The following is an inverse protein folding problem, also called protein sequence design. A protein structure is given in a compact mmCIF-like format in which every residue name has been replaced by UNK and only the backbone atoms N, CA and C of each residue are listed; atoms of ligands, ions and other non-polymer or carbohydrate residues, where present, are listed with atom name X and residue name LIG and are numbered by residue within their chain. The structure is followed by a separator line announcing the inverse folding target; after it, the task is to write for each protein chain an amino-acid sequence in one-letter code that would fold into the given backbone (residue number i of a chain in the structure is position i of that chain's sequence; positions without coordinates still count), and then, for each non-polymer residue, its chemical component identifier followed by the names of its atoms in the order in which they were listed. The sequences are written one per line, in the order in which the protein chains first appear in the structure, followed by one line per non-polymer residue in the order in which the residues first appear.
data_IF_039753906235
#
_entry.id   IF_039753906235
#
_cell.length_a   1.000
_cell.length_b   1.000
_cell.length_c   1.000
_cell.angle_alpha   90.00
_cell.angle_beta   90.00
_cell.angle_gamma   90.00
#
_symmetry.space_group_name_H-M   'P 1'
#
loop_
_entity.id
_entity.type
_entity.pdbx_description
1 polymer ?
#
# COMPACT_ATOMS: atom_id res chain seq x y z
N UNK A 1 2.46 7.63 -49.22
CA UNK A 1 1.62 6.78 -48.17
C UNK A 1 1.51 6.12 -47.81
N UNK A 2 2.03 5.86 -46.67
CA UNK A 2 2.49 4.79 -45.91
C UNK A 2 1.88 4.38 -44.67
N UNK A 3 0.58 3.84 -44.81
CA UNK A 3 -0.23 4.04 -43.16
C UNK A 3 0.80 2.76 -42.04
N UNK A 4 1.22 3.87 -41.19
CA UNK A 4 1.43 3.00 -39.79
C UNK A 4 0.29 2.81 -39.59
N UNK A 5 -0.42 1.66 -39.12
CA UNK A 5 -0.94 1.22 -37.88
C UNK A 5 -0.24 0.69 -36.38
N UNK A 6 -0.70 1.61 -36.02
CA UNK A 6 -0.44 1.28 -34.53
C UNK A 6 -1.43 0.66 -33.49
N UNK A 7 -0.13 -0.65 -34.04
CA UNK A 7 -1.67 -1.59 -32.58
C UNK A 7 -0.63 -1.37 -31.58
N UNK A 8 -1.61 -0.54 -30.63
CA UNK A 8 -1.58 -0.63 -29.25
C UNK A 8 -2.40 -2.19 -28.61
N UNK A 9 -1.14 -2.88 -28.37
CA UNK A 9 -1.11 -3.73 -27.37
C UNK A 9 -0.96 -3.51 -25.84
N UNK A 10 -2.01 -2.99 -25.64
CA UNK A 10 -2.20 -2.61 -23.81
C UNK A 10 -3.39 -3.11 -22.98
N UNK A 11 -3.43 -4.47 -23.20
CA UNK A 11 -4.59 -5.45 -22.71
C UNK A 11 -3.82 -6.61 -22.37
N UNK A 12 -4.19 -6.54 -20.90
CA UNK A 12 -4.01 -7.69 -19.44
C UNK A 12 -3.14 -6.93 -18.65
N UNK A 13 -3.10 -5.90 -18.52
CA UNK A 13 -2.73 -5.81 -16.82
C UNK A 13 -4.23 -6.22 -15.86
N UNK A 14 -4.45 -7.57 -15.38
CA UNK A 14 -4.87 -8.54 -14.59
C UNK A 14 -5.16 -7.71 -13.17
N UNK A 15 -5.45 -6.66 -12.72
CA UNK A 15 -5.17 -6.74 -11.52
C UNK A 15 -5.49 -7.89 -10.56
N UNK A 16 -3.94 -8.42 -9.80
CA UNK A 16 -3.96 -9.73 -8.88
C UNK A 16 -2.82 -9.52 -8.60
N UNK A 17 -2.51 -9.82 -7.03
CA UNK A 17 -1.82 -8.80 -6.45
C UNK A 17 -0.25 -8.88 -6.53
N UNK A 18 -0.04 -7.76 -6.10
CA UNK A 18 1.73 -7.11 -6.86
C UNK A 18 2.30 -7.58 -5.44
N UNK A 19 2.22 -9.11 -4.71
CA UNK A 19 3.30 -10.01 -4.09
C UNK A 19 4.48 -11.11 -4.67
N UNK A 20 4.65 -11.07 -5.87
CA UNK A 20 5.25 -11.80 -6.60
C UNK A 20 6.68 -11.39 -6.93
N UNK A 21 7.68 -11.17 -6.38
CA UNK A 21 9.06 -10.60 -6.76
C UNK A 21 9.17 -8.68 -6.40
N UNK A 22 7.83 -8.17 -6.04
CA UNK A 22 8.28 -7.34 -5.29
C UNK A 22 8.94 -6.77 -4.35
N UNK A 23 10.14 -5.70 -4.21
CA UNK A 23 10.89 -5.62 -3.69
C UNK A 23 10.64 -5.42 -1.95
N UNK A 24 10.72 -5.86 -1.35
CA UNK A 24 10.30 -5.90 0.37
C UNK A 24 10.48 -4.02 0.78
N UNK A 25 11.38 -3.57 0.60
CA UNK A 25 11.47 -1.88 0.76
C UNK A 25 10.11 -1.75 -0.09
N UNK A 26 9.61 -1.60 -1.11
CA UNK A 26 8.39 -1.25 -1.82
C UNK A 26 7.52 -2.02 -1.39
N UNK A 27 7.14 -2.82 -1.17
CA UNK A 27 5.96 -3.59 0.06
C UNK A 27 5.70 -3.00 1.53
N UNK A 28 7.05 -2.57 2.07
CA UNK A 28 6.86 -1.95 2.82
C UNK A 28 6.31 -0.54 3.03
N UNK A 29 6.42 0.36 1.80
CA UNK A 29 6.33 1.91 1.46
C UNK A 29 4.39 0.89 1.06
N UNK A 30 4.11 0.51 0.36
CA UNK A 30 2.93 -0.34 -0.33
C UNK A 30 1.82 0.03 0.83
N UNK A 31 2.35 -1.09 1.93
CA UNK A 31 1.42 -1.39 3.20
C UNK A 31 1.77 -0.20 4.00
N UNK A 32 2.35 0.67 4.46
CA UNK A 32 2.05 1.94 5.00
C UNK A 32 1.58 3.17 4.63
N UNK A 33 1.30 3.37 3.23
CA UNK A 33 0.54 3.55 2.50
C UNK A 33 -1.23 3.05 2.46
N UNK A 34 -1.39 2.17 2.68
CA UNK A 34 -2.61 1.13 2.76
C UNK A 34 -2.85 1.54 4.18
N UNK A 35 -2.55 1.44 4.81
CA UNK A 35 -2.97 1.52 6.45
C UNK A 35 -3.23 3.15 6.67
N UNK A 36 -2.51 4.27 6.39
CA UNK A 36 -2.37 5.49 5.78
C UNK A 36 -4.07 5.51 5.79
N UNK A 37 -4.33 5.10 4.42
CA UNK A 37 -5.05 5.69 3.78
C UNK A 37 -6.74 4.70 4.44
N UNK A 38 -6.68 3.86 4.74
CA UNK A 38 -7.61 2.93 5.76
C UNK A 38 -8.04 3.75 7.18
N UNK A 39 -7.10 4.53 7.42
CA UNK A 39 -6.83 4.94 8.99
C UNK A 39 -8.35 6.63 8.33
N UNK A 40 -7.84 7.24 7.25
CA UNK A 40 -8.11 7.82 6.65
C UNK A 40 -7.04 9.59 6.59
N UNK A 41 -7.31 10.62 5.32
CA UNK A 41 -6.11 11.43 5.72
C UNK A 41 -5.92 12.54 6.64
N UNK A 42 -6.60 12.03 7.98
CA UNK A 42 -7.39 13.24 8.42
C UNK A 42 -5.93 13.00 9.62
N UNK A 43 -5.72 14.06 9.87
CA UNK A 43 -4.26 14.08 11.32
C UNK A 43 -4.51 13.24 12.48
N UNK A 44 -4.94 12.23 12.75
CA UNK A 44 -4.69 11.49 14.18
C UNK A 44 -4.14 12.11 15.42
N UNK A 45 -4.89 12.56 16.44
CA UNK A 45 -3.71 13.29 17.33
C UNK A 45 -3.87 11.80 18.69
N UNK A 46 -2.64 11.68 18.45
CA UNK A 46 -2.29 10.70 19.63
C UNK A 46 -2.77 10.55 20.98
N UNK A 47 -3.33 9.39 21.34
CA UNK A 47 -3.84 8.70 22.62
C UNK A 47 -5.70 9.15 22.72
N UNK A 48 -5.75 9.25 21.39
CA UNK A 48 -7.26 9.86 21.45
C UNK A 48 -7.82 7.95 21.21
N UNK A 49 -7.23 7.18 20.51
CA UNK A 49 -7.88 5.58 19.93
C UNK A 49 -6.58 4.81 20.14
N UNK A 50 -6.79 3.82 21.14
CA UNK A 50 -5.23 2.67 21.02
C UNK A 50 -4.95 1.99 19.48
N UNK A 51 -6.00 1.93 18.97
CA UNK A 51 -6.45 1.35 17.70
C UNK A 51 -5.47 1.88 16.56
N UNK A 52 -6.22 2.96 16.69
CA UNK A 52 -5.43 4.11 15.92
C UNK A 52 -3.82 4.32 15.72
N UNK A 53 -3.51 4.70 17.23
CA UNK A 53 -2.33 4.49 17.99
C UNK A 53 -1.27 3.63 17.19
N UNK A 54 -1.85 2.33 17.03
CA UNK A 54 -1.27 0.96 16.72
C UNK A 54 -1.03 0.89 15.53
N UNK A 55 -2.09 1.36 14.59
CA UNK A 55 -1.84 1.09 12.91
C UNK A 55 -0.30 2.36 12.82
N UNK A 56 -1.26 4.06 13.13
CA UNK A 56 -0.23 4.54 12.95
C UNK A 56 1.34 4.24 13.22
N UNK A 57 1.44 4.11 14.43
CA UNK A 57 2.85 3.10 14.66
C UNK A 57 2.89 1.64 13.46
N UNK A 58 1.90 1.34 13.26
CA UNK A 58 2.99 0.05 12.46
C UNK A 58 2.97 1.05 11.09
N UNK A 59 2.31 1.77 10.58
CA UNK A 59 2.87 2.33 9.24
C UNK A 59 4.39 3.06 9.30
N UNK A 60 4.18 3.83 10.62
CA UNK A 60 5.96 4.76 10.67
C UNK A 60 7.05 3.30 10.81
N UNK A 61 6.97 2.63 11.40
CA UNK A 61 7.67 1.57 11.40
C UNK A 61 7.92 0.90 9.87
N UNK A 62 7.01 0.78 9.21
CA UNK A 62 7.33 0.19 7.98
C UNK A 62 8.00 1.33 7.41
N UNK A 63 7.50 2.62 7.14
CA UNK A 63 8.58 3.64 5.99
C UNK A 63 9.84 3.69 7.05
N UNK A 64 9.97 3.59 7.97
CA UNK A 64 11.78 3.60 8.58
C UNK A 64 12.05 2.58 8.66
N UNK A 65 11.85 1.06 8.31
CA UNK A 65 12.16 -0.08 7.72
C UNK A 65 12.25 0.27 6.09
N UNK A 66 11.51 0.56 5.69
CA UNK A 66 11.84 0.88 4.18
C UNK A 66 12.65 1.91 4.17
N UNK A 67 12.90 2.89 4.78
CA UNK A 67 13.77 3.89 4.65
C UNK A 67 15.21 3.57 4.36
N UNK A 68 15.46 2.26 5.90
CA UNK A 68 16.46 1.71 6.37
C UNK A 68 17.17 0.92 5.15
N UNK A 69 16.45 0.22 4.12
CA UNK A 69 16.40 -0.38 2.81
C UNK A 69 17.20 0.37 1.81
N UNK A 70 16.78 1.71 1.59
CA UNK A 70 16.72 2.66 0.52
C UNK A 70 17.06 3.81 1.03
N UNK A 71 16.49 4.98 1.19
CA UNK A 71 16.58 6.57 0.97
C UNK A 71 15.07 7.31 1.72
N UNK A 72 15.46 8.09 1.92
CA UNK A 72 13.80 8.85 2.20
C UNK A 72 13.16 9.10 0.99
N UNK A 73 14.40 9.48 0.13
CA UNK A 73 13.50 10.39 -1.54
C UNK A 73 12.68 9.38 -1.79
N UNK A 74 13.32 7.67 -2.43
CA UNK A 74 12.55 6.72 -2.68
C UNK A 74 11.24 6.40 -1.76
N UNK A 75 11.57 6.31 -1.15
CA UNK A 75 10.34 5.91 0.09
C UNK A 75 9.06 7.20 -0.74
N UNK A 76 9.31 8.42 -0.49
CA UNK A 76 8.51 9.30 -0.51
C UNK A 76 7.91 9.46 -2.09
N UNK A 77 9.03 9.22 -3.10
CA UNK A 77 8.31 8.90 -4.56
C UNK A 77 7.79 7.92 -4.87
N UNK A 78 7.75 6.77 -4.08
CA UNK A 78 7.15 5.36 -3.96
C UNK A 78 6.14 5.63 -3.36
N UNK A 79 5.48 6.35 -2.38
CA UNK A 79 4.41 6.56 -1.62
C UNK A 79 3.36 7.37 -2.41
N UNK A 80 3.98 8.47 -3.25
CA UNK A 80 3.05 8.92 -4.05
C UNK A 80 2.56 7.94 -4.83
N UNK A 81 3.64 7.26 -5.75
CA UNK A 81 2.77 6.02 -6.98
C UNK A 81 1.99 4.98 -6.05
N UNK A 82 2.35 4.56 -5.34
CA UNK A 82 1.00 3.44 -4.20
C UNK A 82 0.06 4.38 -3.44
N UNK A 83 0.04 5.37 -3.33
CA UNK A 83 -0.78 6.35 -3.49
C UNK A 83 -2.19 6.43 -4.52
N UNK A 84 -1.41 6.76 -5.49
CA UNK A 84 -2.35 6.73 -6.51
C UNK A 84 -3.22 5.56 -7.07
N UNK A 85 -1.82 4.58 -6.94
CA UNK A 85 -2.54 3.11 -7.29
C UNK A 85 -3.53 2.50 -6.41
N UNK A 86 -3.74 2.78 -5.33
CA UNK A 86 -4.52 2.06 -3.92
C UNK A 86 -6.12 3.07 -4.04
N UNK A 87 -5.79 4.39 -4.53
CA UNK A 87 -7.13 4.59 -5.38
C UNK A 87 -7.98 4.52 -6.30
N UNK A 88 -6.85 3.95 -7.29
CA UNK A 88 -7.22 3.37 -8.54
C UNK A 88 -8.06 2.12 -8.11
N UNK A 89 -7.13 1.37 -7.02
CA UNK A 89 -7.88 -0.07 -7.00
C UNK A 89 -9.19 -0.13 -5.86
N UNK A 90 -9.20 1.14 -5.63
CA UNK A 90 -10.42 1.18 -4.57
C UNK A 90 -11.76 1.30 -5.59
N UNK A 91 -11.58 2.11 -6.66
CA UNK A 91 -12.86 2.61 -7.17
C UNK A 91 -12.26 1.53 -8.65
N UNK A 92 -11.97 0.97 -8.91
CA UNK A 92 -12.23 -0.07 -9.74
C UNK A 92 -12.95 -1.72 -9.28
N UNK A 93 -12.35 -1.74 -7.60
CA UNK A 93 -12.62 -2.63 -7.12
C UNK A 93 -14.61 -2.83 -6.31
N UNK A 94 -14.45 -1.13 -6.89
CA UNK A 94 -15.80 -0.54 -5.94
C UNK A 94 -16.11 -0.86 -4.11
N UNK A 95 -14.17 -0.91 -3.20
CA UNK A 95 -14.91 -1.37 -1.94
C UNK A 95 -15.09 -0.13 -0.52
N UNK A 96 -15.78 0.53 -1.70
CA UNK A 96 -17.27 1.02 -0.25
C UNK A 96 -18.19 0.15 -0.06
N UNK A 97 -18.31 -0.48 -0.85
CA UNK A 97 -19.24 -1.82 -0.77
C UNK A 97 -18.52 -2.99 -0.02
N UNK A 98 -18.81 -3.24 1.10
CA UNK A 98 -18.66 -4.31 1.92
C UNK A 98 -18.21 -5.49 0.90
N UNK A 99 -19.07 -6.02 0.80
CA UNK A 99 -19.35 -7.12 -0.38
C UNK A 99 -17.81 -7.36 -1.59
N UNK A 100 -17.71 -6.21 -1.44
CA UNK A 100 -16.10 -6.34 -3.05
C UNK A 100 -14.83 -6.03 -1.89
N UNK A 101 -15.08 -6.05 -0.40
CA UNK A 101 -13.31 -5.89 -0.26
C UNK A 101 -12.45 -7.54 0.13
N UNK A 102 -12.87 -8.64 -0.34
CA UNK A 102 -11.97 -9.53 -0.56
C UNK A 102 -10.56 -9.37 -0.44
N UNK A 103 -10.34 -8.61 -1.75
CA UNK A 103 -8.87 -8.23 -2.02
C UNK A 103 -8.38 -7.49 -0.94
N UNK A 104 -9.22 -6.35 -0.39
CA UNK A 104 -8.82 -5.60 0.38
C UNK A 104 -7.99 -6.03 1.58
N UNK A 105 -9.02 -6.74 2.07
CA UNK A 105 -8.91 -7.80 3.27
C UNK A 105 -7.73 -9.03 2.84
N UNK A 106 -7.09 -9.45 1.64
CA UNK A 106 -6.14 -10.02 1.44
C UNK A 106 -4.79 -9.20 1.46
N UNK A 107 -4.72 -8.43 0.77
CA UNK A 107 -3.45 -7.07 1.05
C UNK A 107 -3.19 -6.39 2.79
N UNK A 108 -4.21 -6.09 2.87
CA UNK A 108 -4.15 -6.31 4.78
C UNK A 108 -3.50 -7.33 5.84
N UNK A 109 -3.96 -8.43 5.01
CA UNK A 109 -3.39 -9.77 5.36
C UNK A 109 -1.63 -10.08 5.14
N UNK A 110 -1.68 -9.84 4.10
CA UNK A 110 -0.20 -9.55 3.48
C UNK A 110 0.85 -8.29 4.29
N UNK A 111 0.14 -7.46 4.35
CA UNK A 111 0.71 -6.19 5.06
C UNK A 111 1.30 -6.67 6.67
N UNK A 112 0.28 -7.10 7.65
CA UNK A 112 0.69 -7.61 8.82
C UNK A 112 1.40 -8.96 9.11
N UNK A 113 1.31 -9.65 8.04
CA UNK A 113 2.44 -10.74 7.52
C UNK A 113 3.23 -10.68 7.45
N UNK A 114 3.69 -9.13 6.56
CA UNK A 114 5.08 -8.93 6.13
C UNK A 114 5.18 -8.39 7.06
N UNK A 115 4.79 -7.50 8.13
CA UNK A 115 5.61 -6.48 9.34
C UNK A 115 5.64 -7.37 10.49
N UNK A 116 5.16 -9.02 10.39
CA UNK A 116 5.51 -9.42 11.65
C UNK A 116 6.54 -10.59 11.22
N UNK A 117 7.09 -10.54 9.81
CA UNK A 117 7.79 -11.40 9.30
C UNK A 117 9.54 -10.74 9.34
N UNK A 118 9.00 -9.22 9.29
CA UNK A 118 10.31 -8.45 9.88
C UNK A 118 10.90 -7.89 11.05
N UNK A 119 10.00 -8.76 12.47
CA UNK A 119 9.66 -8.24 13.51
C UNK A 119 9.56 -7.07 13.63
N UNK A 120 8.62 -5.94 13.25
CA UNK A 120 8.52 -4.48 13.32
C UNK A 120 7.58 -4.57 14.45
N UNK A 121 8.07 -3.71 15.31
CA UNK A 121 7.64 -3.41 16.84
C UNK A 121 6.01 -2.66 16.43
N UNK A 122 5.22 -3.54 16.66
CA UNK A 122 3.71 -2.96 16.37
C UNK A 122 3.71 -3.13 17.72
N UNK A 123 4.13 -3.30 18.53
CA UNK A 123 3.62 -3.24 20.03
C UNK A 123 2.88 -1.70 20.75
N UNK A 124 1.93 -1.45 21.18
CA UNK A 124 1.48 -0.30 21.52
C UNK A 124 2.45 0.40 22.69
#
# INVERSE_FOLDING_TARGET
MRKLIYTTALGALVAAPGHAGQPIKESLVECAVLVELLLGEQSFVPGQDEMLDIYTKAAVSMRAEATRQADAGYVSQVSAVKRDLWHQRWDEGQWDDPNNRADLAEWWTYCFKLAKHLDLKLEP
#
